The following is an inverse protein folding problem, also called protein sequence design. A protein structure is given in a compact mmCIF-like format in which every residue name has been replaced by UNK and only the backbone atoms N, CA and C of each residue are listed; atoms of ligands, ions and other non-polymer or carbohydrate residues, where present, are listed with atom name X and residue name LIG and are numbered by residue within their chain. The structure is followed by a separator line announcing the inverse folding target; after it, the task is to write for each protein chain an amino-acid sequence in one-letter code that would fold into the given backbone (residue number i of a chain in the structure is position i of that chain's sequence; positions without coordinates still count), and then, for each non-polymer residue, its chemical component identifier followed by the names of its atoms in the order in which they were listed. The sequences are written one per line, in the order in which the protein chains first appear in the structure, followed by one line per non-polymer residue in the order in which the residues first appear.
data_IF_795082466464
#
_entry.id   IF_795082466464
#
_cell.length_a   1.000
_cell.length_b   1.000
_cell.length_c   1.000
_cell.angle_alpha   90.00
_cell.angle_beta   90.00
_cell.angle_gamma   90.00
#
_symmetry.space_group_name_H-M   'P 1'
#
loop_
_entity.id
_entity.type
_entity.pdbx_description
1 polymer ?
#
# COMPACT_ATOMS: atom_id res chain seq x y z
N UNK A 1 5.80 -10.24 2.50
CA UNK A 1 5.16 -10.93 1.24
C UNK A 1 5.77 -10.40 -0.27
N UNK A 2 6.20 -11.02 -0.75
CA UNK A 2 7.35 -10.34 -1.84
C UNK A 2 6.45 -9.70 -3.07
N UNK A 3 6.76 -7.91 -3.23
CA UNK A 3 6.21 -7.53 -4.05
C UNK A 3 7.12 -7.59 -5.50
N UNK A 4 7.68 -8.62 -5.34
CA UNK A 4 8.58 -8.47 -6.76
C UNK A 4 7.99 -8.43 -8.09
N UNK A 5 6.75 -9.38 -8.30
CA UNK A 5 6.37 -9.08 -9.05
C UNK A 5 5.23 -8.25 -10.08
N UNK A 6 5.48 -7.33 -9.56
CA UNK A 6 4.64 -6.25 -9.96
C UNK A 6 5.18 -4.74 -10.24
N UNK A 7 6.12 -5.01 -10.80
CA UNK A 7 7.74 -4.16 -10.64
C UNK A 7 7.01 -3.28 -12.02
N UNK A 8 6.81 -3.57 -12.98
CA UNK A 8 6.90 -2.75 -14.37
C UNK A 8 5.61 -1.84 -14.42
N UNK A 9 4.17 -2.04 -13.94
CA UNK A 9 2.84 -1.92 -13.84
C UNK A 9 3.02 -0.47 -12.66
N UNK A 10 3.47 -1.00 -11.92
CA UNK A 10 3.69 0.02 -10.74
C UNK A 10 4.22 1.39 -11.05
N UNK A 11 5.51 1.27 -11.64
CA UNK A 11 6.74 1.80 -11.28
C UNK A 11 6.47 3.12 -12.19
N UNK A 12 5.38 2.55 -13.28
CA UNK A 12 5.24 3.66 -14.42
C UNK A 12 3.76 4.15 -13.74
N UNK A 13 2.92 3.87 -12.81
CA UNK A 13 1.96 4.18 -11.69
C UNK A 13 2.59 5.41 -10.78
N UNK A 14 3.83 4.81 -10.58
CA UNK A 14 4.47 5.54 -9.53
C UNK A 14 4.90 7.43 -10.02
N UNK A 15 4.97 6.91 -11.52
CA UNK A 15 5.67 8.00 -12.42
C UNK A 15 4.54 8.60 -12.80
N UNK A 16 3.43 8.24 -13.20
CA UNK A 16 2.59 8.88 -14.25
C UNK A 16 1.31 9.41 -12.87
N UNK A 17 0.71 8.98 -12.00
CA UNK A 17 -0.17 8.71 -10.65
C UNK A 17 0.49 9.14 -9.33
N UNK A 18 0.57 10.39 -9.11
CA UNK A 18 0.72 10.55 -7.79
C UNK A 18 0.01 10.57 -6.41
N UNK A 19 -1.44 9.95 -7.03
CA UNK A 19 -1.67 8.88 -5.69
C UNK A 19 -1.40 7.75 -6.03
N UNK A 20 -1.21 7.29 -6.40
CA UNK A 20 -0.60 5.85 -6.30
C UNK A 20 1.07 5.55 -5.43
N UNK A 21 1.45 7.28 -6.17
CA UNK A 21 2.94 7.13 -5.24
C UNK A 21 2.88 7.40 -3.68
N UNK A 22 2.01 7.97 -3.19
CA UNK A 22 1.66 8.27 -2.00
C UNK A 22 0.99 7.50 -1.61
N UNK A 23 0.22 6.63 -2.16
CA UNK A 23 0.20 5.30 -1.16
C UNK A 23 1.07 3.98 -1.33
N UNK A 24 1.85 3.98 -2.17
CA UNK A 24 3.21 3.12 -2.24
C UNK A 24 3.66 4.02 -0.64
N UNK A 25 4.09 5.31 -0.80
CA UNK A 25 4.68 5.72 0.49
C UNK A 25 4.44 5.46 1.84
N UNK A 26 2.93 5.60 2.03
CA UNK A 26 2.16 5.34 2.90
C UNK A 26 2.22 3.79 3.55
N UNK A 27 1.86 3.08 2.36
CA UNK A 27 2.08 1.69 2.45
C UNK A 27 3.11 0.75 3.24
N UNK A 28 4.45 1.52 3.21
CA UNK A 28 5.59 1.69 2.83
C UNK A 28 6.12 1.77 4.66
N UNK A 29 5.48 3.29 4.89
CA UNK A 29 5.81 3.64 6.12
C UNK A 29 4.72 2.84 7.24
N UNK A 30 3.58 2.53 7.45
CA UNK A 30 2.58 1.29 7.71
C UNK A 30 3.24 0.28 7.90
N UNK A 31 4.20 -0.11 6.78
CA UNK A 31 4.75 -1.49 7.01
C UNK A 31 5.91 -1.16 7.80
N UNK A 32 6.82 -0.37 8.34
CA UNK A 32 7.95 -0.36 8.96
C UNK A 32 7.14 0.34 10.28
N UNK A 33 5.74 1.11 10.79
CA UNK A 33 5.81 0.75 11.94
C UNK A 33 5.14 -0.21 12.21
N UNK A 34 4.52 -1.16 11.52
CA UNK A 34 4.17 -2.75 11.95
C UNK A 34 5.15 -3.33 12.54
N UNK A 35 6.14 -3.35 11.47
CA UNK A 35 7.43 -4.16 11.79
C UNK A 35 8.25 -3.68 13.26
N UNK A 36 8.24 -2.33 13.35
CA UNK A 36 8.72 -1.42 14.64
C UNK A 36 8.03 -2.04 15.64
N UNK A 37 6.44 -2.29 15.43
CA UNK A 37 5.57 -2.25 16.45
C UNK A 37 5.81 -3.91 16.95
N UNK A 38 5.72 -4.90 15.98
CA UNK A 38 5.74 -6.68 16.13
C UNK A 38 7.19 -7.09 16.62
N UNK A 39 8.17 -6.17 16.02
CA UNK A 39 9.79 -6.66 16.95
C UNK A 39 9.79 -6.45 17.95
N UNK A 40 8.76 -5.48 18.93
CA UNK A 40 8.84 -5.36 20.35
C UNK A 40 8.03 -6.57 20.66
N UNK A 41 8.71 -7.59 22.03
CA UNK A 41 8.54 -8.45 22.49
C UNK A 41 7.52 -7.80 23.37
N UNK A 42 7.02 -7.31 23.44
CA UNK A 42 5.92 -6.59 24.58
C UNK A 42 5.30 -5.55 23.85
N UNK A 43 4.59 -5.41 23.87
CA UNK A 43 3.38 -4.44 23.06
C UNK A 43 2.82 -3.63 24.44
N UNK A 44 2.85 -1.90 24.23
CA UNK A 44 1.86 -1.33 25.50
C UNK A 44 0.60 -1.53 24.86
N UNK A 45 -0.52 -1.20 25.92
CA UNK A 45 -2.31 -1.08 25.11
C UNK A 45 -2.15 -0.02 23.80
N UNK A 46 -1.30 0.95 23.92
CA UNK A 46 -1.15 1.96 22.96
C UNK A 46 -0.73 1.65 21.85
N UNK A 47 0.13 0.80 22.07
CA UNK A 47 0.69 0.46 20.57
C UNK A 47 0.11 -0.62 20.02
N UNK A 48 -0.87 -1.83 21.05
CA UNK A 48 -1.57 -2.79 20.13
C UNK A 48 -2.66 -2.13 19.49
N UNK A 49 -3.61 -1.07 20.02
CA UNK A 49 -3.85 0.13 19.56
C UNK A 49 -3.49 0.44 18.28
N UNK A 50 -2.25 0.68 18.69
CA UNK A 50 -1.64 1.22 16.95
C UNK A 50 -1.40 0.19 16.13
N UNK A 51 -1.17 -0.97 16.60
CA UNK A 51 -0.69 -2.03 15.51
C UNK A 51 -2.38 -2.74 14.63
N UNK A 52 -3.51 -2.68 15.64
CA UNK A 52 -4.58 -2.52 15.17
C UNK A 52 -4.96 -2.02 14.41
N UNK A 53 -4.83 -0.26 14.27
CA UNK A 53 -4.84 0.67 13.39
C UNK A 53 -4.08 0.51 12.19
N UNK A 54 -3.18 0.34 12.22
CA UNK A 54 -2.41 0.14 11.11
C UNK A 54 -2.46 -1.36 10.27
N UNK A 55 -3.13 -2.32 10.86
CA UNK A 55 -3.91 -3.71 10.54
C UNK A 55 -4.68 -3.24 9.44
N UNK A 56 -5.77 -2.50 9.87
CA UNK A 56 -6.87 -1.95 9.25
C UNK A 56 -6.60 -0.95 8.27
N UNK A 57 -5.47 -0.13 8.46
CA UNK A 57 -5.03 0.60 7.17
C UNK A 57 -4.02 0.37 6.14
N UNK A 58 -3.62 -0.84 6.48
CA UNK A 58 -3.12 -1.89 5.42
C UNK A 58 -4.17 -2.60 4.57
N UNK A 59 -4.82 -2.80 5.27
CA UNK A 59 -6.20 -3.69 4.50
C UNK A 59 -7.10 -2.35 3.38
N UNK A 60 -7.33 -1.15 4.01
CA UNK A 60 -7.95 0.14 3.70
C UNK A 60 -6.72 0.16 2.09
N UNK A 61 -5.30 0.73 2.54
CA UNK A 61 -4.21 1.04 1.25
C UNK A 61 -4.24 -0.13 0.45
N UNK A 62 -4.29 -1.43 0.87
CA UNK A 62 -5.09 -2.74 -0.31
C UNK A 62 -6.05 -2.56 -1.52
N UNK A 63 -6.89 -2.38 -0.58
CA UNK A 63 -8.04 -2.06 -1.35
C UNK A 63 -8.31 -0.74 -1.99
N UNK A 64 -7.02 0.32 -1.95
CA UNK A 64 -7.13 1.53 -2.67
C UNK A 64 -5.94 1.31 -3.61
N UNK A 65 -5.01 0.34 -3.35
CA UNK A 65 -3.85 -0.11 -5.03
C UNK A 65 -4.86 -1.06 -5.60
N UNK A 66 -5.61 -1.34 -4.79
CA UNK A 66 -6.61 -2.44 -5.91
C UNK A 66 -7.73 -1.54 -6.84
N UNK A 67 -8.27 -0.48 -6.24
CA UNK A 67 -8.88 0.06 -7.32
C UNK A 67 -8.29 1.11 -7.78
N UNK A 68 -6.64 1.68 -7.73
CA UNK A 68 -5.86 2.74 -8.84
C UNK A 68 -5.31 1.16 -9.51
N UNK A 69 -5.23 0.19 -9.55
CA UNK A 69 -4.79 -0.68 -10.45
C UNK A 69 -6.03 -1.38 -11.73
N UNK A 70 -7.24 -1.26 -10.62
CA UNK A 70 -8.25 -1.51 -11.96
C UNK A 70 -8.74 0.03 -12.66
N UNK A 71 -8.32 0.92 -12.33
CA UNK A 71 -8.33 2.20 -12.84
C UNK A 71 -7.50 2.11 -14.03
N UNK A 72 -6.33 2.15 -13.61
CA UNK A 72 -5.15 1.92 -14.76
C UNK A 72 -5.04 1.07 -15.56
N UNK A 73 -5.88 -0.41 -15.27
CA UNK A 73 -6.25 -1.58 -16.04
C UNK A 73 -6.85 -0.69 -17.22
N UNK A 74 -8.46 -0.25 -16.64
CA UNK A 74 -9.19 0.45 -17.68
C UNK A 74 -8.93 1.41 -18.70
N UNK A 75 -7.91 2.50 -18.21
CA UNK A 75 -7.38 3.27 -18.40
C UNK A 75 -6.79 2.96 -20.04
N UNK A 76 -5.62 1.79 -19.91
CA UNK A 76 -5.12 1.14 -20.82
C UNK A 76 -5.82 0.10 -21.89
N UNK A 77 -7.16 0.09 -21.61
CA UNK A 77 -8.10 -0.78 -21.88
C UNK A 77 -9.05 0.24 -23.34
N UNK A 78 -8.56 1.54 -22.50
CA UNK A 78 -9.91 2.50 -23.15
C UNK A 78 -8.91 3.47 -24.08
N UNK A 79 -8.18 3.33 -24.35
CA UNK A 79 -6.82 4.43 -25.39
C UNK A 79 -6.74 3.82 -26.58
N UNK A 80 -7.54 2.80 -27.03
CA UNK A 80 -7.17 1.69 -28.14
C UNK A 80 -9.01 2.17 -28.45
N UNK A 81 -8.90 4.02 -29.39
CA UNK A 81 -10.32 3.95 -30.09
C UNK A 81 -10.15 5.19 -30.35
#
# INVERSE_FOLDING_TARGET
MSTATMNDLASRLIEENDEFRTLHEEHFRMERDVNELVRKKTLTPEEEMELTRLKKLKLLGKDRMEKILSEARKVLRGVTG
#
